data_IF_810083842920
#
_entry.id   IF_810083842920
#
_cell.length_a   1.000
_cell.length_b   1.000
_cell.length_c   1.000
_cell.angle_alpha   90.00
_cell.angle_beta   90.00
_cell.angle_gamma   90.00
#
_symmetry.space_group_name_H-M   'P 1'
#
loop_
_entity.id
_entity.type
_entity.pdbx_description
1 polymer ?
#
# COMPACT_ATOMS: atom_id res chain seq x y z
N UNK A 1 -18.61 -10.72 4.04
CA UNK A 1 -17.77 -9.27 5.49
C UNK A 1 -19.17 -8.17 4.99
N UNK A 2 -19.29 -7.28 5.85
CA UNK A 2 -20.01 -6.16 5.36
C UNK A 2 -19.55 -5.43 4.58
N UNK A 3 -19.84 -4.79 3.56
CA UNK A 3 -19.59 -3.91 2.73
C UNK A 3 -19.05 -2.29 3.52
N UNK A 4 -19.69 -1.65 4.65
CA UNK A 4 -19.51 -0.82 5.28
C UNK A 4 -18.07 -1.23 6.22
N UNK A 5 -17.97 -2.51 6.23
CA UNK A 5 -16.66 -2.99 7.44
C UNK A 5 -15.52 -2.91 6.46
N UNK A 6 -15.66 -3.26 5.22
CA UNK A 6 -14.56 -3.20 4.04
C UNK A 6 -14.18 -2.31 4.13
N UNK A 7 -15.01 -1.33 3.38
CA UNK A 7 -15.11 0.17 3.38
C UNK A 7 -13.61 0.97 4.45
N UNK A 8 -14.28 0.62 5.50
CA UNK A 8 -13.56 0.74 6.82
C UNK A 8 -12.46 0.27 7.02
N UNK A 9 -12.07 -0.99 7.04
CA UNK A 9 -10.82 -1.79 6.75
C UNK A 9 -10.32 -1.50 5.92
N UNK A 10 -10.41 -1.38 4.36
CA UNK A 10 -9.73 -1.03 3.10
C UNK A 10 -9.42 0.82 3.54
N UNK A 11 -10.16 1.69 3.86
CA UNK A 11 -9.31 3.34 4.21
C UNK A 11 -8.18 2.63 5.47
N UNK A 12 -8.55 2.12 6.44
CA UNK A 12 -7.59 2.37 7.47
C UNK A 12 -6.09 1.92 7.15
N UNK A 13 -6.41 0.64 5.82
CA UNK A 13 -5.36 -0.30 5.45
C UNK A 13 -4.61 1.22 4.37
N UNK A 14 -5.54 2.12 3.73
CA UNK A 14 -4.77 2.92 3.10
C UNK A 14 -3.90 4.10 4.04
N UNK A 15 -4.94 4.39 4.83
CA UNK A 15 -4.01 5.32 6.03
C UNK A 15 -2.60 4.71 6.21
N UNK A 16 -2.40 3.20 6.58
CA UNK A 16 -1.51 3.06 6.76
C UNK A 16 -0.32 2.72 5.75
N UNK A 17 -0.58 2.60 4.72
CA UNK A 17 0.26 2.44 3.60
C UNK A 17 0.67 3.96 3.40
N UNK A 18 0.04 5.00 3.60
CA UNK A 18 0.18 6.64 3.37
C UNK A 18 1.33 7.00 4.95
N UNK A 19 1.19 6.26 5.76
CA UNK A 19 2.04 6.94 7.37
C UNK A 19 3.24 5.94 6.74
N UNK A 20 3.46 4.65 6.08
CA UNK A 20 4.82 3.91 5.79
C UNK A 20 5.43 4.92 4.60
N UNK A 21 4.73 4.87 3.53
CA UNK A 21 5.08 5.10 2.88
C UNK A 21 6.10 6.65 3.04
N UNK A 22 5.15 7.71 3.54
CA UNK A 22 6.12 9.16 4.37
C UNK A 22 7.37 8.40 4.91
N UNK A 23 7.32 7.92 6.18
CA UNK A 23 8.46 7.31 6.80
C UNK A 23 9.53 7.38 5.59
N UNK A 24 9.23 6.19 4.75
CA UNK A 24 10.80 5.82 3.82
C UNK A 24 11.08 7.11 2.94
N UNK A 25 10.13 8.06 2.71
CA UNK A 25 10.19 9.27 1.56
C UNK A 25 10.98 10.39 2.68
N UNK A 26 10.60 10.07 3.73
CA UNK A 26 11.41 11.23 4.71
C UNK A 26 12.75 10.57 4.98
N UNK A 27 12.81 9.13 5.29
CA UNK A 27 14.09 9.02 5.58
C UNK A 27 15.43 8.71 4.26
N UNK A 28 14.68 8.81 3.14
CA UNK A 28 15.54 8.80 1.38
C UNK A 28 15.84 10.49 1.45
N UNK A 29 15.13 11.61 2.08
CA UNK A 29 15.67 12.75 1.56
C UNK A 29 16.60 13.31 2.49
N UNK A 30 17.12 12.23 3.87
CA UNK A 30 17.78 12.58 4.62
C UNK A 30 19.34 12.32 3.94
N UNK A 31 19.48 11.54 2.65
CA UNK A 31 20.89 10.51 2.47
C UNK A 31 20.99 10.93 0.94
N UNK A 32 21.85 12.17 0.67
CA UNK A 32 21.81 12.92 -0.88
C UNK A 32 22.42 11.84 -1.60
N UNK A 33 23.73 10.80 -1.36
CA UNK A 33 24.55 9.94 -1.55
C UNK A 33 24.75 8.62 -1.39
N UNK A 34 23.86 7.77 -1.63
CA UNK A 34 23.78 6.49 -2.06
C UNK A 34 23.16 5.29 -3.15
N UNK A 35 23.49 4.50 -3.49
CA UNK A 35 23.77 3.69 -4.61
C UNK A 35 22.56 2.78 -4.56
N UNK A 36 21.93 2.38 -3.24
CA UNK A 36 20.52 2.31 -3.20
C UNK A 36 19.79 2.93 -3.45
N UNK A 37 19.90 4.47 -3.31
CA UNK A 37 18.67 5.40 -3.62
C UNK A 37 17.55 5.18 -5.20
N UNK A 38 18.45 4.51 -6.26
CA UNK A 38 17.44 4.11 -7.46
C UNK A 38 16.53 3.13 -7.23
N UNK A 39 17.26 1.74 -6.47
CA UNK A 39 16.53 1.09 -5.82
C UNK A 39 14.82 1.26 -4.67
N UNK A 40 15.22 2.05 -3.98
CA UNK A 40 14.79 2.56 -2.91
C UNK A 40 13.37 3.77 -3.99
N UNK A 41 14.10 4.27 -4.48
CA UNK A 41 13.09 5.42 -5.31
C UNK A 41 12.07 4.75 -6.48
N UNK A 42 12.62 3.37 -7.02
CA UNK A 42 11.77 2.17 -8.02
C UNK A 42 10.88 1.85 -6.88
N UNK A 43 10.96 1.27 -5.31
CA UNK A 43 10.30 0.65 -4.53
C UNK A 43 9.31 1.35 -3.86
N UNK A 44 9.67 2.78 -3.98
CA UNK A 44 8.82 3.36 -3.46
C UNK A 44 7.64 4.17 -4.61
N UNK A 45 8.04 3.83 -5.23
CA UNK A 45 7.40 4.21 -6.90
C UNK A 45 6.30 2.98 -6.96
N UNK A 46 6.91 2.02 -6.75
CA UNK A 46 5.80 0.57 -7.09
C UNK A 46 4.82 0.67 -5.69
N UNK A 47 5.09 1.08 -4.46
CA UNK A 47 4.34 1.04 -3.18
C UNK A 47 3.36 2.38 -4.07
N UNK A 48 3.56 3.49 -4.25
CA UNK A 48 2.95 4.50 -4.53
C UNK A 48 1.73 3.83 -5.79
N UNK A 49 2.04 3.53 -7.01
CA UNK A 49 1.08 2.71 -7.73
C UNK A 49 0.15 1.63 -6.76
N UNK A 50 0.82 0.88 -6.29
CA UNK A 50 -0.18 0.15 -5.12
C UNK A 50 -1.80 0.24 -4.03
N UNK A 51 -0.71 1.54 -3.84
CA UNK A 51 -1.58 2.62 -3.08
C UNK A 51 -3.02 3.06 -4.26
N UNK A 52 -2.51 3.86 -5.19
CA UNK A 52 -3.28 4.25 -6.46
C UNK A 52 -4.59 3.07 -6.85
N UNK A 53 -4.24 1.95 -7.20
CA UNK A 53 -4.85 1.05 -7.41
C UNK A 53 -5.78 0.48 -6.03
N UNK A 54 -5.28 0.55 -4.72
CA UNK A 54 -5.90 0.15 -3.75
C UNK A 54 -7.10 1.57 -3.50
N UNK A 55 -6.62 2.58 -3.90
CA UNK A 55 -7.64 3.66 -3.30
C UNK A 55 -8.74 3.98 -4.61
N UNK A 56 -8.58 3.36 -5.85
CA UNK A 56 -9.07 3.11 -6.84
C UNK A 56 -10.26 2.53 -6.80
N UNK A 57 -10.11 1.44 -6.08
CA UNK A 57 -10.59 0.23 -5.52
C UNK A 57 -11.79 0.72 -4.75
N UNK A 58 -11.39 1.15 -3.74
CA UNK A 58 -11.82 1.85 -2.38
C UNK A 58 -13.02 2.98 -2.91
N UNK A 59 -12.78 3.52 -4.26
CA UNK A 59 -13.51 5.02 -4.50
C UNK A 59 -14.52 4.02 -5.28
N UNK A 60 -14.13 2.80 -6.16
CA UNK A 60 -15.00 2.23 -6.64
C UNK A 60 -16.53 1.03 -6.15
N UNK A 61 -15.73 0.94 -4.45
CA UNK A 61 -16.32 0.14 -3.65
C UNK A 61 -17.52 1.12 -2.45
N UNK A 62 -16.85 2.29 -2.63
CA UNK A 62 -17.70 3.71 -1.58
C UNK A 62 -18.75 4.00 -2.73
N UNK A 63 -18.43 4.07 -4.20
CA UNK A 63 -19.35 4.65 -4.71
C UNK A 63 -20.28 3.60 -5.72
N UNK A 64 -20.55 2.46 -5.82
CA UNK A 64 -20.74 1.43 -5.81
C UNK A 64 -22.47 1.25 -5.33
N UNK A 65 -23.31 1.32 -6.16
CA UNK A 65 -24.58 1.16 -5.62
C UNK A 65 -25.05 0.29 -5.08
N UNK A 66 -25.94 0.15 -4.44
CA UNK A 66 -26.83 -1.24 -3.47
C UNK A 66 -27.02 -2.20 -4.55
N UNK A 67 -27.32 -1.70 -5.49
CA UNK A 67 -27.65 -2.73 -6.69
C UNK A 67 -26.18 -3.80 -7.18
N UNK A 68 -25.62 -3.76 -6.99
CA UNK A 68 -24.28 -4.35 -6.82
C UNK A 68 -24.23 -6.01 -6.75
N UNK A 69 -24.04 -6.77 -7.53
CA UNK A 69 -24.50 -8.21 -7.20
C UNK A 69 -23.43 -8.63 -6.32
N UNK A 70 -24.48 -9.69 -5.70
CA UNK A 70 -22.88 -10.55 -4.72
C UNK A 70 -21.97 -10.82 -5.36
N UNK A 71 -21.79 -11.70 -6.74
CA UNK A 71 -20.40 -11.84 -7.54
C UNK A 71 -19.62 -10.59 -7.54
N UNK A 72 -20.23 -9.85 -7.79
CA UNK A 72 -19.08 -8.06 -8.23
C UNK A 72 -18.67 -8.09 -6.66
N UNK A 73 -19.37 -7.99 -5.32
CA UNK A 73 -18.63 -7.70 -4.37
C UNK A 73 -17.69 -8.81 -4.18
N UNK A 74 -17.80 -10.01 -4.15
CA UNK A 74 -17.03 -11.16 -4.06
C UNK A 74 -15.32 -10.73 -4.89
N UNK A 75 -15.96 -10.61 -6.13
CA UNK A 75 -14.45 -10.02 -6.81
C UNK A 75 -13.97 -8.91 -6.14
N UNK A 76 -14.75 -7.81 -5.98
CA UNK A 76 -14.17 -6.44 -5.20
C UNK A 76 -13.25 -6.77 -4.23
N UNK A 77 -14.17 -7.86 -3.29
CA UNK A 77 -13.25 -7.73 -2.14
C UNK A 77 -11.77 -8.72 -2.34
N UNK A 78 -11.73 -9.98 -3.15
CA UNK A 78 -10.72 -10.85 -3.65
C UNK A 78 -9.58 -9.13 -3.83
N UNK A 79 -10.22 -8.86 -4.76
CA UNK A 79 -8.72 -7.77 -5.36
C UNK A 79 -8.54 -6.63 -3.97
N UNK A 80 -8.94 -5.98 -3.13
CA UNK A 80 -8.87 -5.49 -2.13
C UNK A 80 -8.00 -6.08 -1.55
N UNK A 81 -8.08 -7.37 -1.48
CA UNK A 81 -6.91 -8.52 -0.65
C UNK A 81 -5.66 -8.54 -1.05
N UNK A 82 -5.90 -8.88 -2.62
CA UNK A 82 -4.62 -9.13 -3.69
C UNK A 82 -3.88 -7.96 -3.56
N UNK A 83 -4.54 -6.95 -3.33
CA UNK A 83 -3.84 -5.66 -3.81
C UNK A 83 -3.37 -5.30 -2.09
N UNK A 84 -3.69 -5.13 -1.16
CA UNK A 84 -3.44 -5.41 0.29
C UNK A 84 -1.97 -6.43 0.26
N UNK A 85 -2.14 -7.72 -0.28
CA UNK A 85 -1.12 -8.67 0.31
C UNK A 85 0.03 -8.40 -0.81
N UNK A 86 -0.15 -8.44 -2.07
CA UNK A 86 0.84 -7.40 -3.35
C UNK A 86 1.43 -5.82 -2.23
N UNK A 87 0.88 -5.22 -2.01
CA UNK A 87 1.63 -3.87 -0.81
C UNK A 87 2.40 -4.63 -0.02
N UNK A 88 1.71 -5.81 1.12
CA UNK A 88 2.56 -5.77 1.94
C UNK A 88 4.01 -6.36 1.45
N UNK A 89 3.96 -7.44 0.76
CA UNK A 89 4.82 -8.09 -0.06
C UNK A 89 6.19 -6.76 -0.37
N UNK A 90 5.30 -6.23 -1.75
CA UNK A 90 6.55 -4.93 -1.83
C UNK A 90 7.04 -4.16 -0.56
N UNK A 91 5.53 -3.88 0.35
CA UNK A 91 6.83 -3.36 1.49
C UNK A 91 7.51 -4.03 2.87
N UNK A 92 7.21 -5.46 2.73
CA UNK A 92 8.19 -6.29 3.22
C UNK A 92 9.60 -6.89 2.94
N UNK A 93 9.43 -6.79 1.20
CA UNK A 93 11.09 -6.07 0.50
C UNK A 93 11.68 -4.93 0.47
N UNK A 94 10.66 -3.77 0.84
CA UNK A 94 11.35 -2.65 0.59
C UNK A 94 11.40 -2.54 2.21
N UNK A 95 11.21 -3.37 2.86
CA UNK A 95 11.32 -3.13 4.14
C UNK A 95 12.81 -4.01 4.78
N UNK A 96 12.99 -4.82 3.83
CA UNK A 96 14.28 -5.73 3.84
C UNK A 96 15.36 -4.71 3.36
N UNK A 97 15.24 -4.50 2.60
CA UNK A 97 15.83 -2.93 2.01
C UNK A 97 16.52 -2.05 2.92
N UNK A 98 15.59 -1.45 3.46
CA UNK A 98 15.13 -0.37 4.87
C UNK A 98 15.70 -0.63 6.04
N UNK A 99 15.24 -1.65 6.61
CA UNK A 99 15.55 -2.46 7.80
C UNK A 99 17.11 -3.11 7.78
N UNK A 100 17.52 -3.16 6.56
CA UNK A 100 19.34 -3.51 6.86
C UNK A 100 19.82 -1.96 7.33
N UNK A 101 19.22 -1.05 6.58
CA UNK A 101 19.59 0.26 6.49
C UNK A 101 19.67 0.93 7.55
N UNK A 102 18.42 0.90 8.46
CA UNK A 102 17.93 1.29 9.83
C UNK A 102 18.87 0.25 10.96
N UNK A 103 19.24 -0.68 10.86
CA UNK A 103 19.77 -1.29 11.46
C UNK A 103 21.36 -1.07 11.00
N UNK A 104 21.88 0.14 11.89
CA UNK A 104 22.89 0.12 12.35
C UNK A 104 23.04 -0.52 13.48
N UNK A 105 24.12 -0.71 14.13
CA UNK A 105 24.48 -1.82 15.38
C UNK A 105 25.21 -0.57 15.68
N UNK A 106 25.30 -0.47 17.09
CA UNK A 106 26.50 0.44 17.81
C UNK A 106 27.98 -0.15 17.15
#
# INVERSE_FOLDING_TARGET
>A
MDKNKLIAETKQRIDEINRKLKEIQDGLNGQHNDPLRTVEESTLKDLHTLRDELQAQYVRLSSSSEKMGQRDYDQMEKNIYNSLQSFNDAFTNAGSIFTRRFKRPE
#
